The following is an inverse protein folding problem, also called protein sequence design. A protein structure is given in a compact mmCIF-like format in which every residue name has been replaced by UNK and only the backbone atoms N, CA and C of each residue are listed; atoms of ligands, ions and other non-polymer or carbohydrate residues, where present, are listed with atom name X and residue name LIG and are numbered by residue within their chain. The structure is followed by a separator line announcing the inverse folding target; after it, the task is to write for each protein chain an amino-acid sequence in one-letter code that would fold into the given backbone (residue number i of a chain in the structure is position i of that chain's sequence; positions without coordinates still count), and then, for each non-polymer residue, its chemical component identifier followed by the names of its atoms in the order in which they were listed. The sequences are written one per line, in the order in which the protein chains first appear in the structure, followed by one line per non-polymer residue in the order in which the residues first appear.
data_IF_254442516277
#
_entry.id   IF_254442516277
#
_cell.length_a   1.000
_cell.length_b   1.000
_cell.length_c   1.000
_cell.angle_alpha   90.00
_cell.angle_beta   90.00
_cell.angle_gamma   90.00
#
_symmetry.space_group_name_H-M   'P 1'
#
loop_
_entity.id
_entity.type
_entity.pdbx_description
1 polymer ?
#
# COMPACT_ATOMS: atom_id res chain seq x y z
N UNK A 1 -48.93 0.11 29.91
CA UNK A 1 -47.60 0.91 29.88
C UNK A 1 -47.59 1.43 28.20
N UNK A 2 -47.81 2.16 27.44
CA UNK A 2 -47.48 2.61 26.53
C UNK A 2 -46.06 2.80 26.48
N UNK A 3 -45.89 1.65 24.89
CA UNK A 3 -44.59 1.82 24.62
C UNK A 3 -44.03 2.81 23.63
N UNK A 4 -42.85 3.27 24.45
CA UNK A 4 -42.53 4.62 23.63
C UNK A 4 -41.12 4.32 22.54
N UNK A 5 -41.59 3.83 21.50
CA UNK A 5 -39.86 3.51 20.86
C UNK A 5 -39.35 4.52 21.32
N UNK A 6 -37.72 3.88 21.56
CA UNK A 6 -36.56 5.14 21.53
C UNK A 6 -35.34 4.62 20.82
N UNK A 7 -35.27 5.15 19.96
CA UNK A 7 -34.12 4.87 18.84
C UNK A 7 -32.86 6.13 19.41
N UNK A 8 -31.77 5.61 19.32
CA UNK A 8 -30.25 5.73 19.37
C UNK A 8 -29.38 6.09 18.01
N UNK A 9 -29.35 7.57 17.72
CA UNK A 9 -29.05 7.80 16.33
C UNK A 9 -27.53 8.78 16.93
N UNK A 10 -26.09 8.43 16.29
CA UNK A 10 -25.02 8.86 16.20
C UNK A 10 -24.24 9.72 14.88
N UNK A 11 -24.28 10.69 14.78
CA UNK A 11 -23.91 11.48 13.46
C UNK A 11 -22.23 11.55 13.39
N UNK A 12 -21.49 10.83 12.12
CA UNK A 12 -20.16 10.60 12.70
C UNK A 12 -19.49 11.35 11.30
N UNK A 13 -18.40 10.97 11.09
CA UNK A 13 -18.06 11.19 9.26
C UNK A 13 -16.55 9.80 9.44
N UNK A 14 -16.94 8.88 7.75
CA UNK A 14 -16.30 8.17 7.36
C UNK A 14 -15.34 8.56 6.27
N UNK A 15 -14.35 7.95 5.68
CA UNK A 15 -13.12 8.15 4.15
C UNK A 15 -13.81 7.47 3.36
N UNK A 16 -14.92 6.60 3.60
CA UNK A 16 -15.84 6.11 2.32
C UNK A 16 -17.08 6.44 1.92
N UNK A 17 -17.49 5.95 1.12
CA UNK A 17 -19.20 6.26 0.28
C UNK A 17 -19.85 5.47 -0.07
N UNK A 18 -21.18 5.77 -0.75
CA UNK A 18 -21.77 4.77 -1.04
C UNK A 18 -21.72 4.07 -2.46
N UNK A 19 -20.52 4.02 -3.29
CA UNK A 19 -19.82 3.61 -4.18
C UNK A 19 -19.32 2.29 -4.24
N UNK A 20 -19.03 1.82 -3.05
CA UNK A 20 -18.40 0.45 -2.57
C UNK A 20 -17.39 0.22 -2.83
N UNK A 21 -16.63 0.99 -3.78
CA UNK A 21 -14.94 0.98 -4.42
C UNK A 21 -14.38 0.70 -3.33
N UNK A 22 -14.43 1.14 -1.89
CA UNK A 22 -13.53 0.87 -0.67
C UNK A 22 -14.50 0.63 0.62
N UNK A 23 -14.36 -0.48 1.43
CA UNK A 23 -14.74 -0.86 2.62
C UNK A 23 -13.97 -0.92 3.57
N UNK A 24 -13.95 -0.50 4.99
CA UNK A 24 -13.56 -1.15 5.94
C UNK A 24 -13.77 -2.36 6.65
N UNK A 25 -13.47 -3.61 6.55
CA UNK A 25 -13.89 -4.84 6.96
C UNK A 25 -13.28 -4.79 8.10
N UNK A 26 -14.26 -4.57 9.16
CA UNK A 26 -14.23 -5.19 10.82
C UNK A 26 -14.91 -6.34 11.18
N UNK A 27 -14.60 -7.54 11.60
CA UNK A 27 -15.16 -8.79 11.63
C UNK A 27 -16.00 -8.72 12.86
N UNK A 28 -15.70 -7.99 13.84
CA UNK A 28 -15.62 -8.47 15.43
C UNK A 28 -17.08 -7.20 15.95
N UNK A 29 -17.79 -7.68 16.37
CA UNK A 29 -19.32 -6.28 16.02
C UNK A 29 -18.92 -5.57 17.05
N UNK A 30 -18.31 -5.70 18.10
CA UNK A 30 -17.62 -4.92 19.37
C UNK A 30 -16.97 -3.62 18.99
N UNK A 31 -15.59 -4.18 18.17
CA UNK A 31 -15.00 -3.38 17.84
C UNK A 31 -15.29 -2.62 16.17
N UNK A 32 -16.49 -3.16 15.78
CA UNK A 32 -17.13 -2.48 14.83
C UNK A 32 -17.98 -1.32 15.06
N UNK A 33 -18.74 -1.74 16.53
CA UNK A 33 -19.20 -0.35 17.37
C UNK A 33 -17.97 1.02 17.97
N UNK A 34 -17.42 -0.24 18.15
CA UNK A 34 -16.74 1.18 19.12
C UNK A 34 -15.44 2.19 18.23
N UNK A 35 -15.17 1.63 16.58
CA UNK A 35 -14.64 2.20 15.84
C UNK A 35 -15.97 3.23 15.33
N UNK A 36 -16.64 2.82 14.52
CA UNK A 36 -18.13 3.87 14.44
C UNK A 36 -18.49 5.10 15.57
N UNK A 37 -18.42 4.30 16.73
CA UNK A 37 -18.37 5.69 18.10
C UNK A 37 -17.42 6.51 17.94
N UNK A 38 -16.41 6.26 17.77
CA UNK A 38 -15.08 6.95 17.76
C UNK A 38 -14.91 8.41 16.87
N UNK A 39 -15.40 7.85 15.44
CA UNK A 39 -15.67 8.28 14.20
C UNK A 39 -16.99 9.88 14.61
N UNK A 40 -17.98 9.01 15.74
CA UNK A 40 -19.10 9.99 16.04
C UNK A 40 -18.44 11.30 17.30
N UNK A 41 -19.00 12.57 16.84
CA UNK A 41 -19.09 13.92 18.24
C UNK A 41 -19.93 13.35 19.31
N UNK A 42 -19.36 13.74 20.19
CA UNK A 42 -20.24 13.50 21.41
C UNK A 42 -21.15 14.27 21.16
N UNK A 43 -21.57 15.43 20.92
CA UNK A 43 -22.01 16.44 20.54
C UNK A 43 -23.19 16.18 19.77
N UNK A 44 -23.10 15.37 18.69
CA UNK A 44 -23.82 14.57 17.68
C UNK A 44 -24.51 13.34 17.96
N UNK A 45 -24.52 12.85 19.21
CA UNK A 45 -25.02 11.61 19.71
C UNK A 45 -26.35 11.91 20.67
N UNK A 46 -27.99 11.09 20.11
CA UNK A 46 -28.58 11.54 20.70
C UNK A 46 -29.65 10.11 20.91
N UNK A 47 -30.26 10.03 21.92
CA UNK A 47 -31.15 8.62 21.87
C UNK A 47 -32.64 9.02 22.70
N UNK A 48 -32.94 9.72 21.58
CA UNK A 48 -34.48 10.36 22.01
C UNK A 48 -35.16 10.28 20.81
N UNK A 49 -34.93 9.85 19.44
CA UNK A 49 -35.46 9.74 18.15
C UNK A 49 -36.95 8.37 18.53
N UNK A 50 -37.35 8.68 17.49
CA UNK A 50 -39.16 8.02 17.38
C UNK A 50 -37.80 6.67 16.33
N UNK A 51 -39.01 5.72 16.51
CA UNK A 51 -38.42 4.86 16.05
C UNK A 51 -38.02 5.11 14.77
N UNK A 52 -36.86 4.21 13.97
CA UNK A 52 -36.21 4.94 12.69
C UNK A 52 -36.46 3.45 11.44
N UNK A 53 -36.63 3.77 10.20
CA UNK A 53 -36.86 2.71 9.20
C UNK A 53 -35.63 2.89 8.55
N UNK A 54 -35.01 1.67 8.12
CA UNK A 54 -33.87 1.53 7.00
C UNK A 54 -34.65 2.05 5.76
N UNK A 55 -33.55 2.95 5.56
CA UNK A 55 -33.84 3.75 4.62
C UNK A 55 -34.99 4.91 4.21
N UNK A 56 -34.78 5.37 5.25
CA UNK A 56 -35.84 6.42 5.10
C UNK A 56 -34.59 7.85 5.94
N UNK A 57 -35.37 9.01 5.69
CA UNK A 57 -34.96 10.53 6.35
C UNK A 57 -35.88 10.45 7.26
N UNK A 58 -34.50 11.01 8.37
CA UNK A 58 -34.66 11.51 9.80
C UNK A 58 -34.42 12.91 10.12
N UNK A 59 -35.53 13.37 10.57
CA UNK A 59 -35.19 15.24 11.18
C UNK A 59 -34.48 15.07 12.62
N UNK A 60 -33.54 15.49 12.62
CA UNK A 60 -32.85 15.87 13.53
C UNK A 60 -33.11 17.25 14.15
N UNK A 61 -32.27 18.07 15.09
CA UNK A 61 -32.50 19.03 16.09
C UNK A 61 -31.35 20.00 15.88
N UNK A 62 -30.71 19.71 14.81
CA UNK A 62 -29.39 20.33 14.48
C UNK A 62 -29.59 21.04 13.05
N UNK A 63 -28.88 22.48 12.98
CA UNK A 63 -28.77 22.87 11.61
C UNK A 63 -28.26 22.45 10.57
N UNK A 64 -28.43 22.97 9.52
CA UNK A 64 -28.00 21.84 8.58
C UNK A 64 -26.33 22.66 8.09
N UNK A 65 -25.76 23.45 8.59
CA UNK A 65 -24.91 24.25 8.33
C UNK A 65 -23.72 23.59 8.98
N UNK A 66 -24.19 23.36 10.25
CA UNK A 66 -23.62 22.24 11.62
C UNK A 66 -23.04 20.76 11.12
N UNK A 67 -24.27 20.59 10.44
CA UNK A 67 -24.03 18.67 9.68
C UNK A 67 -23.31 18.82 8.29
N UNK A 68 -22.64 19.98 7.65
CA UNK A 68 -21.85 20.15 6.92
C UNK A 68 -20.44 19.45 7.28
N UNK A 69 -19.96 18.44 6.41
CA UNK A 69 -18.51 17.31 6.75
C UNK A 69 -19.15 16.45 7.11
N UNK A 70 -20.19 15.93 7.90
CA UNK A 70 -20.65 14.72 8.09
C UNK A 70 -21.23 13.76 7.24
N UNK A 71 -20.63 12.32 7.10
CA UNK A 71 -21.34 11.81 5.63
C UNK A 71 -21.78 9.91 6.14
N UNK A 72 -22.32 9.63 7.62
CA UNK A 72 -22.35 8.70 8.11
C UNK A 72 -23.19 9.13 9.43
N UNK A 73 -23.93 7.78 9.55
CA UNK A 73 -24.85 7.52 10.55
C UNK A 73 -24.61 6.21 10.91
N UNK A 74 -24.62 6.04 12.63
CA UNK A 74 -25.25 4.96 13.06
C UNK A 74 -26.63 4.83 13.87
N UNK A 75 -27.33 3.76 14.24
CA UNK A 75 -28.72 4.03 15.11
C UNK A 75 -28.83 2.69 15.44
N UNK A 76 -29.39 2.47 16.75
CA UNK A 76 -29.80 1.63 17.25
C UNK A 76 -31.64 1.27 17.82
N UNK A 77 -32.61 0.70 16.91
CA UNK A 77 -33.83 0.32 17.43
C UNK A 77 -33.78 -0.06 19.15
N UNK A 78 -33.16 0.31 20.05
CA UNK A 78 -33.21 0.10 21.42
C UNK A 78 -34.14 -0.75 21.69
N UNK A 79 -35.37 -0.79 21.75
CA UNK A 79 -36.62 -1.24 22.02
C UNK A 79 -37.11 -2.58 21.12
N UNK A 80 -36.06 -2.67 19.88
CA UNK A 80 -36.54 -3.53 18.57
C UNK A 80 -35.51 -4.77 18.56
N UNK A 81 -34.06 -4.24 19.34
CA UNK A 81 -32.83 -5.38 19.27
C UNK A 81 -32.10 -4.26 19.38
N UNK A 82 -30.67 -5.43 19.91
CA UNK A 82 -29.00 -4.98 19.84
C UNK A 82 -28.74 -4.73 18.70
N UNK A 83 -29.19 -5.04 17.75
CA UNK A 83 -28.40 -4.66 16.55
C UNK A 83 -27.68 -2.71 15.78
N UNK A 84 -26.81 -2.66 15.60
CA UNK A 84 -26.33 -1.59 15.17
C UNK A 84 -26.82 -1.13 13.68
N UNK A 85 -27.70 -0.22 13.03
CA UNK A 85 -27.60 -0.01 11.62
C UNK A 85 -26.85 1.30 11.60
N UNK A 86 -25.70 0.57 9.76
CA UNK A 86 -25.01 1.97 9.61
C UNK A 86 -25.26 2.30 8.00
N UNK A 87 -25.74 3.87 8.07
CA UNK A 87 -25.90 4.40 7.08
C UNK A 87 -24.86 5.25 6.24
N UNK A 88 -24.85 5.61 5.12
CA UNK A 88 -24.67 6.80 4.79
C UNK A 88 -25.60 7.83 4.21
N UNK A 89 -25.29 9.49 5.12
CA UNK A 89 -25.97 10.51 4.46
C UNK A 89 -25.88 10.55 3.20
N UNK A 90 -27.22 10.66 2.79
CA UNK A 90 -27.05 10.68 1.47
C UNK A 90 -27.39 11.91 0.86
N UNK A 91 -27.93 13.15 1.74
CA UNK A 91 -28.47 14.51 1.71
C UNK A 91 -28.57 14.84 3.17
N UNK A 92 -28.47 16.37 2.96
CA UNK A 92 -29.10 17.08 4.12
C UNK A 92 -29.90 18.25 3.47
N UNK A 93 -31.18 18.08 3.73
CA UNK A 93 -32.42 19.15 3.28
C UNK A 93 -32.53 20.16 4.93
N UNK A 94 -32.42 21.43 4.52
CA UNK A 94 -32.58 22.09 5.65
C UNK A 94 -34.31 22.36 6.11
N UNK A 95 -34.67 22.32 6.73
CA UNK A 95 -36.30 22.04 7.54
C UNK A 95 -36.06 23.90 8.25
N UNK A 96 -35.59 24.15 8.84
CA UNK A 96 -36.02 25.25 9.84
C UNK A 96 -34.54 25.38 10.95
N UNK A 97 -34.60 26.59 11.24
CA UNK A 97 -33.46 27.23 12.03
C UNK A 97 -32.87 26.08 13.01
N UNK A 98 -33.64 25.09 13.29
CA UNK A 98 -33.27 24.29 14.67
C UNK A 98 -33.14 22.63 14.04
N UNK A 99 -33.52 22.36 12.77
CA UNK A 99 -33.58 21.30 12.55
C UNK A 99 -33.39 20.90 11.12
N UNK A 100 -32.56 19.64 10.59
CA UNK A 100 -32.62 19.38 9.17
C UNK A 100 -33.13 18.55 9.35
N UNK A 101 -33.38 17.91 8.16
CA UNK A 101 -33.73 16.17 7.85
C UNK A 101 -32.73 15.71 6.76
N UNK A 102 -31.84 14.66 7.37
CA UNK A 102 -30.92 13.52 6.56
C UNK A 102 -31.52 12.59 5.91
N UNK A 103 -31.11 12.12 4.78
CA UNK A 103 -31.40 11.07 3.59
C UNK A 103 -30.73 9.57 3.96
N UNK A 104 -31.01 9.55 4.56
CA UNK A 104 -30.23 7.87 5.01
C UNK A 104 -30.23 6.89 3.56
N UNK A 105 -28.94 6.01 3.44
CA UNK A 105 -29.01 5.10 2.70
C UNK A 105 -27.92 4.21 3.37
N UNK A 106 -28.73 3.28 3.69
CA UNK A 106 -28.16 1.61 4.04
C UNK A 106 -27.00 1.12 3.76
N UNK A 107 -25.76 1.02 4.69
CA UNK A 107 -24.65 0.48 4.48
C UNK A 107 -24.80 -1.02 4.73
N UNK A 108 -25.25 -1.63 3.40
CA UNK A 108 -25.10 -3.28 3.38
C UNK A 108 -23.97 -3.77 4.02
N UNK A 109 -22.72 -3.72 3.52
CA UNK A 109 -21.57 -4.16 3.65
C UNK A 109 -21.61 -4.27 5.22
N UNK A 110 -21.37 -2.61 6.20
CA UNK A 110 -21.16 -2.81 7.44
C UNK A 110 -22.15 -3.54 8.09
N UNK A 111 -23.41 -2.83 8.10
CA UNK A 111 -24.72 -3.84 8.85
C UNK A 111 -24.62 -5.56 8.39
N UNK A 112 -24.59 -5.92 7.48
CA UNK A 112 -24.84 -7.37 7.30
C UNK A 112 -23.81 -7.84 6.72
N UNK A 113 -22.85 -8.00 6.11
CA UNK A 113 -21.52 -8.63 5.54
C UNK A 113 -20.64 -9.20 6.94
N UNK A 114 -20.69 -8.86 8.17
CA UNK A 114 -20.17 -9.95 9.43
C UNK A 114 -20.23 -10.73 9.69
N UNK A 115 -21.77 -11.18 9.33
CA UNK A 115 -22.94 -11.89 9.72
C UNK A 115 -22.85 -13.19 8.17
N UNK A 116 -22.10 -12.75 7.36
CA UNK A 116 -22.75 -13.43 5.59
C UNK A 116 -21.27 -14.71 6.07
N UNK A 117 -22.02 -15.60 5.56
CA UNK A 117 -21.18 -16.72 4.74
C UNK A 117 -20.52 -16.25 3.51
N UNK A 118 -20.14 -16.28 2.75
CA UNK A 118 -19.55 -16.09 1.03
C UNK A 118 -19.61 -17.69 0.47
N UNK A 119 -20.58 -18.07 -0.01
CA UNK A 119 -20.02 -19.37 -0.67
C UNK A 119 -19.74 -19.59 -1.68
N UNK A 120 -19.34 -20.60 -2.06
CA UNK A 120 -18.35 -20.97 -3.26
C UNK A 120 -18.85 -20.01 -4.61
N UNK A 121 -17.88 -19.35 -5.14
CA UNK A 121 -18.45 -18.17 -6.31
C UNK A 121 -17.17 -18.19 -7.32
N UNK A 122 -17.23 -17.99 -8.13
CA UNK A 122 -16.32 -17.73 -9.47
C UNK A 122 -15.12 -16.30 -9.09
N UNK A 123 -14.13 -16.35 -8.26
CA UNK A 123 -13.21 -15.16 -7.88
C UNK A 123 -12.23 -14.65 -9.29
N UNK A 124 -12.64 -13.44 -9.70
CA UNK A 124 -11.90 -12.89 -10.92
C UNK A 124 -10.56 -12.24 -9.76
N UNK A 125 -10.37 -11.54 -9.09
CA UNK A 125 -8.97 -11.37 -8.49
C UNK A 125 -9.46 -11.23 -7.34
N UNK A 126 -8.35 -11.93 -6.18
CA UNK A 126 -8.15 -11.75 -4.83
C UNK A 126 -6.79 -11.41 -4.77
N UNK A 127 -6.61 -10.97 -3.42
CA UNK A 127 -5.57 -11.22 -2.73
C UNK A 127 -5.12 -12.64 -1.89
N UNK A 128 -3.81 -12.97 -2.93
CA UNK A 128 -3.21 -14.63 -2.04
C UNK A 128 -2.57 -14.85 -0.64
N UNK A 129 -3.02 -15.57 0.22
CA UNK A 129 -2.15 -15.65 1.62
C UNK A 129 -1.06 -16.36 1.15
N UNK A 130 -0.70 -17.38 0.03
CA UNK A 130 0.51 -17.71 -0.27
C UNK A 130 0.77 -17.24 -1.76
N UNK A 131 2.19 -15.96 -2.02
CA UNK A 131 2.93 -15.41 -2.58
C UNK A 131 4.13 -16.14 -3.39
N UNK A 132 3.94 -17.81 -3.20
CA UNK A 132 5.63 -18.13 -3.41
C UNK A 132 5.77 -17.95 -4.81
N UNK A 133 6.80 -18.08 -5.45
CA UNK A 133 7.25 -17.81 -6.88
C UNK A 133 7.01 -18.76 -7.58
N UNK A 134 6.54 -18.66 -8.54
CA UNK A 134 5.74 -19.81 -9.47
C UNK A 134 4.20 -20.22 -8.83
N UNK A 135 3.47 -20.02 -7.87
CA UNK A 135 2.67 -20.79 -7.50
C UNK A 135 1.27 -20.07 -8.40
N UNK A 136 1.23 -18.75 -8.76
CA UNK A 136 0.03 -17.84 -9.29
C UNK A 136 0.79 -17.63 -10.71
N UNK A 137 0.77 -18.71 -12.10
CA UNK A 137 1.53 -18.60 -13.44
C UNK A 137 -0.04 -17.78 -14.38
N UNK A 138 -1.16 -17.34 -13.63
CA UNK A 138 -2.13 -17.24 -14.71
C UNK A 138 -1.92 -15.66 -15.68
N UNK A 139 -1.67 -15.87 -16.66
CA UNK A 139 -1.90 -14.35 -16.86
C UNK A 139 -2.69 -13.39 -17.16
N UNK A 140 -2.36 -12.30 -16.39
CA UNK A 140 -2.57 -11.17 -16.09
C UNK A 140 -3.16 -9.96 -17.06
N UNK A 141 -2.72 -10.13 -18.43
CA UNK A 141 -2.85 -9.31 -19.46
C UNK A 141 -2.19 -8.19 -19.06
N UNK A 142 -1.47 -7.89 -18.48
CA UNK A 142 -0.50 -6.90 -18.54
C UNK A 142 0.81 -6.88 -19.11
N UNK A 143 1.47 -5.89 -20.00
CA UNK A 143 2.28 -5.85 -20.30
C UNK A 143 3.51 -5.22 -19.82
N UNK A 144 4.83 -6.35 -19.49
CA UNK A 144 5.59 -5.66 -18.76
C UNK A 144 6.79 -4.83 -19.53
N UNK A 145 6.39 -4.51 -20.36
CA UNK A 145 6.90 -3.22 -21.43
C UNK A 145 8.73 -4.15 -21.87
N UNK A 146 8.95 -3.19 -22.15
CA UNK A 146 10.86 -3.34 -22.81
C UNK A 146 11.67 -3.79 -21.58
N UNK A 147 12.38 -5.02 -21.66
CA UNK A 147 13.44 -5.37 -21.24
C UNK A 147 14.44 -4.02 -21.47
N UNK A 148 15.09 -3.42 -20.43
CA UNK A 148 16.28 -2.80 -20.25
C UNK A 148 17.40 -3.20 -19.90
N UNK A 149 18.71 -3.09 -20.47
CA UNK A 149 19.62 -3.94 -19.86
C UNK A 149 20.18 -2.56 -18.40
N UNK A 150 20.05 -3.28 -17.23
CA UNK A 150 20.18 -2.99 -16.03
C UNK A 150 21.44 -2.70 -15.76
N UNK A 151 22.39 -3.11 -15.82
CA UNK A 151 24.07 -3.07 -15.80
C UNK A 151 24.67 -4.05 -16.88
N UNK A 152 25.48 -3.43 -17.54
CA UNK A 152 26.68 -4.09 -18.27
C UNK A 152 27.86 -4.05 -17.46
N UNK A 153 28.59 -5.41 -17.65
CA UNK A 153 29.92 -5.50 -17.04
C UNK A 153 31.09 -5.37 -18.07
N UNK A 154 31.95 -4.77 -18.30
CA UNK A 154 32.66 -5.02 -18.78
C UNK A 154 33.62 -5.30 -17.90
N UNK A 155 34.98 -6.72 -18.38
CA UNK A 155 36.08 -6.79 -17.32
C UNK A 155 37.43 -6.17 -19.01
N UNK A 156 37.73 -4.72 -18.42
CA UNK A 156 38.65 -4.25 -19.52
C UNK A 156 40.43 -5.21 -19.07
N UNK A 157 40.21 -6.50 -19.79
CA UNK A 157 41.77 -6.67 -20.34
C UNK A 157 42.67 -5.44 -20.16
N UNK A 158 43.44 -4.93 -18.87
CA UNK A 158 44.67 -4.64 -19.04
C UNK A 158 45.66 -5.41 -19.42
N UNK A 159 45.62 -4.95 -20.85
CA UNK A 159 47.47 -5.56 -21.30
C UNK A 159 48.24 -4.70 -20.65
N UNK A 160 48.88 -5.04 -20.08
CA UNK A 160 50.38 -4.36 -19.76
C UNK A 160 51.65 -4.55 -20.75
N UNK A 161 52.04 -3.98 -21.07
CA UNK A 161 53.28 -4.17 -21.87
C UNK A 161 54.55 -5.09 -21.20
N UNK A 162 54.97 -5.96 -21.53
CA UNK A 162 55.95 -6.47 -21.08
C UNK A 162 57.60 -6.72 -22.09
N UNK A 163 58.42 -6.41 -21.47
CA UNK A 163 59.85 -6.96 -22.28
C UNK A 163 60.60 -8.02 -21.86
N UNK A 164 60.59 -8.96 -22.84
CA UNK A 164 61.86 -9.90 -22.29
C UNK A 164 63.39 -9.51 -22.32
N UNK A 165 63.98 -9.36 -21.56
CA UNK A 165 65.86 -9.34 -21.91
C UNK A 165 66.63 -9.89 -20.96
N UNK A 166 67.32 -10.18 -21.42
CA UNK A 166 68.84 -10.92 -21.03
C UNK A 166 69.63 -10.23 -20.21
N UNK A 167 69.16 -8.82 -20.03
CA UNK A 167 70.26 -7.55 -19.88
C UNK A 167 69.37 -6.33 -19.43
N UNK A 168 69.40 -6.39 -18.07
CA UNK A 168 68.52 -4.93 -17.97
C UNK A 168 69.48 -3.75 -17.40
N UNK A 169 68.94 -2.75 -18.40
CA UNK A 169 69.50 -1.24 -18.93
C UNK A 169 69.23 -0.57 -17.61
N UNK A 170 70.44 0.37 -16.92
CA UNK A 170 70.20 1.30 -16.43
C UNK A 170 69.91 2.51 -16.58
N UNK A 171 69.33 3.21 -15.08
CA UNK A 171 69.09 4.71 -15.69
C UNK A 171 70.26 5.58 -16.01
N UNK A 172 71.79 4.97 -16.06
CA UNK A 172 73.01 5.69 -16.33
C UNK A 172 73.34 5.51 -17.60
N UNK A 173 72.67 4.67 -17.92
CA UNK A 173 73.43 4.24 -19.56
C UNK A 173 73.81 2.93 -19.46
N UNK A 174 74.32 2.37 -18.28
CA UNK A 174 75.24 0.78 -17.97
C UNK A 174 73.91 -0.56 -18.31
N UNK A 175 74.32 -1.78 -18.34
CA UNK A 175 73.50 -2.52 -18.18
C UNK A 175 73.90 -3.75 -17.14
N UNK A 176 73.51 -4.80 -16.77
CA UNK A 176 73.08 -5.73 -16.18
C UNK A 176 73.10 -6.65 -16.81
N UNK A 177 73.55 -7.67 -16.83
CA UNK A 177 73.43 -9.47 -17.56
C UNK A 177 71.98 -9.94 -16.75
N UNK A 178 71.28 -10.07 -16.93
CA UNK A 178 69.63 -11.54 -16.34
C UNK A 178 70.28 -12.49 -16.28
N UNK A 179 70.41 -13.47 -15.53
CA UNK A 179 70.25 -15.06 -15.34
C UNK A 179 69.31 -15.72 -15.94
N UNK A 180 67.99 -14.81 -15.86
CA UNK A 180 66.60 -15.60 -16.61
C UNK A 180 65.53 -15.67 -14.92
N UNK A 181 64.73 -16.01 -15.25
CA UNK A 181 63.52 -15.76 -14.56
C UNK A 181 62.69 -17.37 -14.38
N UNK A 182 62.22 -17.26 -13.27
CA UNK A 182 61.30 -18.14 -13.75
C UNK A 182 59.70 -18.35 -13.35
N UNK A 183 59.03 -18.25 -14.78
CA UNK A 183 57.55 -17.99 -14.58
C UNK A 183 57.20 -19.72 -14.63
N UNK A 184 55.78 -19.88 -13.04
CA UNK A 184 55.24 -20.61 -13.48
C UNK A 184 55.38 -21.99 -13.64
N UNK A 185 57.11 -22.10 -13.18
CA UNK A 185 57.97 -23.24 -13.20
C UNK A 185 58.61 -23.68 -14.44
N UNK A 186 58.21 -22.43 -15.45
CA UNK A 186 59.16 -22.90 -16.87
C UNK A 186 60.41 -21.51 -16.90
N UNK A 187 61.49 -22.37 -16.68
CA UNK A 187 62.38 -21.97 -16.19
C UNK A 187 62.76 -20.33 -18.25
N UNK A 188 63.18 -19.56 -17.59
CA UNK A 188 63.04 -18.63 -18.92
C UNK A 188 64.58 -18.31 -18.80
N UNK A 189 65.54 -18.02 -19.87
CA UNK A 189 66.51 -17.27 -20.26
C UNK A 189 66.67 -15.91 -19.86
N UNK A 190 65.93 -15.27 -20.06
CA UNK A 190 65.54 -13.71 -19.75
C UNK A 190 64.70 -13.19 -19.07
N UNK A 191 64.71 -12.16 -17.98
CA UNK A 191 63.35 -12.19 -17.35
C UNK A 191 62.39 -10.80 -18.04
N UNK A 192 61.32 -11.00 -17.45
CA UNK A 192 60.04 -9.95 -18.41
C UNK A 192 59.84 -8.39 -16.93
N UNK A 193 60.25 -7.62 -17.40
CA UNK A 193 59.74 -6.74 -17.14
C UNK A 193 58.29 -6.21 -17.19
N UNK A 194 57.71 -5.43 -16.81
CA UNK A 194 56.21 -5.10 -17.11
C UNK A 194 56.28 -3.74 -16.51
N UNK A 195 55.58 -3.41 -17.69
CA UNK A 195 55.53 -1.94 -18.04
C UNK A 195 53.92 -1.02 -17.58
N UNK A 196 53.78 -0.36 -16.49
CA UNK A 196 52.59 0.40 -16.84
C UNK A 196 52.17 1.41 -17.91
N UNK A 197 52.19 1.28 -18.97
CA UNK A 197 51.58 2.56 -20.17
C UNK A 197 51.07 3.89 -19.67
N UNK A 198 50.21 4.21 -18.20
CA UNK A 198 49.81 5.03 -18.01
C UNK A 198 51.05 5.81 -17.36
N UNK A 199 52.05 5.17 -16.47
CA UNK A 199 52.50 6.06 -15.67
C UNK A 199 54.28 5.84 -16.42
N UNK A 200 54.69 5.24 -17.25
CA UNK A 200 56.03 4.90 -17.40
C UNK A 200 56.58 4.97 -18.76
N UNK A 201 55.27 5.33 -19.82
CA UNK A 201 55.86 5.50 -20.87
C UNK A 201 55.47 7.21 -21.20
N UNK A 202 56.92 8.09 -20.57
CA UNK A 202 57.09 8.94 -20.90
C UNK A 202 56.62 9.48 -22.17
N UNK A 203 55.91 10.46 -22.76
CA UNK A 203 55.64 11.71 -24.03
C UNK A 203 56.74 11.09 -24.77
N UNK A 204 56.30 9.85 -26.23
CA UNK A 204 57.08 9.90 -27.10
C UNK A 204 56.85 11.40 -28.34
#
# INVERSE_FOLDING_TARGET
MAFQPSTEIYIGTVPFDNTYRHVYYIPDRQRQYEYFLSCCPNELRRNDYTYQRTQNAVVVPYNAEQLYGYNYCMFQNANYGSRWFYSFIADIEYVNENSSRLYLQLDIFQTWFPDCTVPACNVEREHVDDDTIGAHIKDEGIDPGEMRMQWTWEDPLHMWLAVASACEPLNDGTYVNVAGDNYQNMPSGTSVTVFDPVTQMGEF
#
